data_IF_541840452933
#
_entry.id   IF_541840452933
#
_cell.length_a   1.000
_cell.length_b   1.000
_cell.length_c   1.000
_cell.angle_alpha   90.00
_cell.angle_beta   90.00
_cell.angle_gamma   90.00
#
_symmetry.space_group_name_H-M   'P 1'
#
loop_
_entity.id
_entity.type
_entity.pdbx_description
1 polymer ?
#
# COMPACT_ATOMS: atom_id res chain seq x y z
N UNK A 1 1.17 23.51 10.79
CA UNK A 1 0.42 22.86 11.00
C UNK A 1 -0.91 23.48 12.14
N UNK A 2 -1.88 23.09 11.75
CA UNK A 2 -3.20 23.87 12.34
C UNK A 2 -4.37 22.87 13.41
N UNK A 3 -3.61 22.33 14.26
CA UNK A 3 -3.86 21.19 15.27
C UNK A 3 -5.48 22.06 15.45
N UNK A 4 -5.27 23.32 15.31
CA UNK A 4 -6.65 24.37 16.20
C UNK A 4 -7.33 24.42 15.18
N UNK A 5 -7.35 23.70 13.67
CA UNK A 5 -8.68 23.76 12.79
C UNK A 5 -8.68 22.11 13.28
N UNK A 6 -7.88 21.22 12.91
CA UNK A 6 -8.74 19.91 13.37
C UNK A 6 -9.45 19.16 14.33
N UNK A 7 -9.08 19.87 15.32
CA UNK A 7 -9.85 19.92 17.19
C UNK A 7 -10.31 18.43 17.07
N UNK A 8 -9.43 17.52 16.83
CA UNK A 8 -9.55 16.30 16.93
C UNK A 8 -8.04 15.42 16.94
N UNK A 9 -7.77 14.38 17.75
CA UNK A 9 -6.31 13.23 17.89
C UNK A 9 -5.56 13.53 16.45
N UNK A 10 -4.83 14.21 16.47
CA UNK A 10 -3.96 14.03 14.93
C UNK A 10 -3.24 12.62 14.41
N UNK A 11 -3.58 11.57 15.35
CA UNK A 11 -3.23 10.08 15.01
C UNK A 11 -3.96 9.53 15.03
N UNK A 12 -5.30 9.06 14.76
CA UNK A 12 -6.38 8.91 14.70
C UNK A 12 -7.23 9.35 13.57
N UNK A 13 -7.93 8.24 12.91
CA UNK A 13 -9.35 9.04 11.52
C UNK A 13 -10.43 9.43 12.74
N UNK A 14 -10.86 10.45 12.39
CA UNK A 14 -12.54 10.89 12.25
C UNK A 14 -13.07 10.39 11.69
N UNK A 15 -14.74 10.30 11.82
CA UNK A 15 -15.50 9.87 11.45
C UNK A 15 -16.08 10.46 10.07
N UNK A 16 -16.21 11.66 10.81
CA UNK A 16 -15.91 13.05 9.66
C UNK A 16 -15.46 14.11 9.77
N UNK A 17 -14.91 14.96 8.75
CA UNK A 17 -14.68 16.20 8.74
C UNK A 17 -16.06 17.01 8.40
N UNK A 18 -16.18 18.47 9.16
CA UNK A 18 -17.46 19.65 9.20
C UNK A 18 -16.78 20.07 7.89
N UNK A 19 -17.98 20.07 6.73
CA UNK A 19 -17.67 20.42 5.46
C UNK A 19 -17.67 21.88 5.47
N UNK A 20 -17.36 22.73 4.07
CA UNK A 20 -17.11 24.17 3.57
C UNK A 20 -18.83 25.16 4.20
N UNK A 21 -19.84 24.72 4.37
CA UNK A 21 -20.61 25.80 4.19
C UNK A 21 -21.01 25.97 5.77
N UNK A 22 -20.29 25.51 6.70
CA UNK A 22 -20.64 25.51 8.49
C UNK A 22 -19.41 26.91 8.75
N UNK A 23 -19.77 27.41 9.82
CA UNK A 23 -18.92 27.51 10.64
C UNK A 23 -17.77 27.08 11.17
N UNK A 24 -17.74 25.94 11.51
CA UNK A 24 -16.94 24.92 11.90
C UNK A 24 -16.10 23.94 10.93
N UNK A 25 -16.28 24.82 9.99
CA UNK A 25 -15.66 24.17 8.95
C UNK A 25 -14.13 23.21 9.11
N UNK A 26 -14.11 22.39 9.09
CA UNK A 26 -12.02 21.36 8.79
C UNK A 26 -12.36 20.85 10.42
N UNK A 27 -13.13 21.13 11.05
CA UNK A 27 -13.25 20.67 12.62
C UNK A 27 -13.31 19.01 12.45
N UNK A 28 -12.72 17.69 12.96
CA UNK A 28 -12.64 16.42 13.13
C UNK A 28 -13.91 15.96 14.27
N UNK A 29 -14.48 15.13 14.23
CA UNK A 29 -15.63 14.89 15.30
C UNK A 29 -15.88 13.03 15.33
N UNK A 30 -16.16 12.63 16.36
CA UNK A 30 -16.45 11.22 16.70
C UNK A 30 -14.82 10.41 16.03
N UNK A 31 -13.89 10.64 16.76
CA UNK A 31 -12.78 10.01 16.55
C UNK A 31 -12.92 8.24 16.99
N UNK A 32 -11.78 7.67 16.86
CA UNK A 32 -11.34 6.24 17.25
C UNK A 32 -12.23 4.92 16.51
N UNK A 33 -13.86 5.46 16.84
CA UNK A 33 -14.80 4.33 16.57
C UNK A 33 -15.19 4.74 14.94
N UNK A 34 -14.41 4.75 14.47
CA UNK A 34 -14.99 4.00 12.85
C UNK A 34 -13.92 3.77 11.93
N UNK A 35 -15.41 2.96 10.65
CA UNK A 35 -14.52 2.30 9.80
C UNK A 35 -13.91 2.88 8.74
N UNK A 36 -13.74 4.26 8.94
CA UNK A 36 -12.15 5.03 8.35
C UNK A 36 -11.02 4.22 8.38
N UNK A 37 -10.54 3.95 9.65
CA UNK A 37 -9.45 3.29 10.05
C UNK A 37 -9.01 2.13 9.16
N UNK A 38 -10.06 1.26 9.19
CA UNK A 38 -10.26 -0.24 8.79
C UNK A 38 -10.12 0.20 6.96
N UNK A 39 -10.95 0.14 6.40
CA UNK A 39 -10.63 0.91 5.06
C UNK A 39 -9.05 2.06 4.24
N UNK A 40 -8.89 2.92 5.15
CA UNK A 40 -7.55 3.36 4.97
C UNK A 40 -6.43 2.59 4.84
N UNK A 41 -6.45 1.70 6.11
CA UNK A 41 -5.51 0.57 6.09
C UNK A 41 -5.33 -0.06 5.32
N UNK A 42 -6.65 -0.90 4.45
CA UNK A 42 -6.69 -1.74 3.52
C UNK A 42 -6.62 -1.52 2.03
N UNK A 43 -6.90 0.29 1.83
CA UNK A 43 -6.80 0.70 0.48
C UNK A 43 -5.09 0.88 0.38
N UNK A 44 -4.70 2.06 1.68
CA UNK A 44 -2.71 1.67 1.45
C UNK A 44 -2.27 0.69 1.57
N UNK A 45 -2.57 -0.14 1.92
CA UNK A 45 -1.79 -1.25 1.62
C UNK A 45 -1.83 -1.98 0.37
N UNK A 46 -3.31 -2.35 0.19
CA UNK A 46 -3.90 -3.45 -0.65
C UNK A 46 -3.58 -2.46 -2.41
N UNK A 47 -3.93 -1.26 -2.47
CA UNK A 47 -4.06 -0.61 -3.77
C UNK A 47 -2.96 0.61 -3.95
N UNK A 48 -2.66 1.47 -2.67
CA UNK A 48 -1.44 1.61 -3.27
C UNK A 48 -0.08 1.62 -2.67
N UNK A 49 0.06 0.57 -1.90
CA UNK A 49 0.90 -0.05 -1.68
C UNK A 49 1.28 -1.32 -2.51
N UNK A 50 -0.15 -1.85 -2.62
CA UNK A 50 0.18 -2.80 -4.04
C UNK A 50 0.12 -3.97 -3.49
N UNK A 51 0.23 -4.47 -2.02
CA UNK A 51 0.35 -5.87 -2.08
C UNK A 51 -0.55 -6.21 -0.80
N UNK A 52 -1.51 -6.99 -1.76
CA UNK A 52 -2.45 -7.57 -0.97
C UNK A 52 -2.60 -9.16 -1.51
N UNK A 53 -3.16 -9.91 -0.32
CA UNK A 53 -3.87 -11.61 -0.25
C UNK A 53 -4.26 -11.38 -1.43
N UNK A 54 -4.43 -12.55 -1.98
CA UNK A 54 -5.25 -12.99 -3.33
C UNK A 54 -5.51 -14.98 -2.65
N UNK A 55 -6.73 -15.06 -2.96
CA UNK A 55 -6.66 -16.86 -3.46
C UNK A 55 -5.24 -17.59 -3.79
N UNK A 56 -5.02 -16.94 -4.50
CA UNK A 56 -3.81 -17.83 -5.35
C UNK A 56 -2.66 -17.15 -5.05
N UNK A 57 -2.52 -16.06 -4.08
CA UNK A 57 -1.08 -15.61 -3.78
C UNK A 57 -1.05 -14.39 -3.24
N UNK A 58 0.05 -13.60 -3.32
CA UNK A 58 0.04 -12.56 -2.73
C UNK A 58 0.38 -12.11 -4.01
N UNK A 59 -0.28 -10.73 -4.44
CA UNK A 59 -0.56 -9.88 -5.36
C UNK A 59 0.52 -8.37 -5.32
N UNK A 60 1.09 -8.17 -6.13
CA UNK A 60 1.65 -7.36 -6.56
C UNK A 60 1.10 -6.41 -7.62
N UNK A 61 0.61 -5.17 -7.19
CA UNK A 61 0.35 -4.25 -8.09
C UNK A 61 0.43 -2.59 -7.64
N UNK A 62 1.45 -1.90 -7.18
CA UNK A 62 1.12 -0.74 -6.54
C UNK A 62 0.87 0.35 -7.73
N UNK A 63 0.33 1.04 -6.91
CA UNK A 63 -0.22 2.63 -7.36
C UNK A 63 0.37 3.76 -6.63
N UNK A 64 1.37 4.04 -7.15
CA UNK A 64 2.34 5.16 -6.15
C UNK A 64 2.18 6.07 -6.34
N UNK A 65 2.17 7.17 -5.39
CA UNK A 65 2.78 8.71 -5.73
C UNK A 65 3.64 8.96 -6.64
N UNK A 66 3.51 10.42 -7.83
CA UNK A 66 4.41 10.23 -8.80
C UNK A 66 5.61 11.07 -8.26
N UNK A 67 5.65 11.60 -6.90
CA UNK A 67 7.00 12.01 -6.03
C UNK A 67 7.69 10.49 -5.92
N UNK A 68 7.29 9.61 -5.31
CA UNK A 68 8.23 8.24 -4.60
C UNK A 68 9.01 7.58 -5.47
N UNK A 69 10.35 7.51 -5.20
CA UNK A 69 10.93 6.76 -6.11
C UNK A 69 11.05 5.35 -5.68
N UNK A 70 11.05 4.65 -4.72
CA UNK A 70 11.43 3.37 -4.18
C UNK A 70 10.26 3.17 -2.59
N UNK A 71 9.90 1.68 -2.30
CA UNK A 71 9.27 1.87 -1.38
C UNK A 71 9.81 0.28 -1.12
N UNK A 72 9.53 0.55 0.40
CA UNK A 72 10.10 -0.72 0.93
C UNK A 72 9.05 -1.23 1.93
N UNK A 73 9.02 -2.75 2.17
CA UNK A 73 7.63 -3.16 2.81
C UNK A 73 7.58 -4.84 3.29
N UNK A 74 7.43 -4.99 4.30
CA UNK A 74 7.66 -6.31 4.83
C UNK A 74 6.12 -6.62 5.58
N UNK A 75 6.06 -8.30 5.12
CA UNK A 75 4.40 -8.89 5.13
C UNK A 75 4.72 -10.25 5.13
N UNK A 76 3.79 -10.42 6.39
CA UNK A 76 3.58 -11.68 6.32
C UNK A 76 2.52 -12.24 6.12
N UNK A 77 2.71 -13.36 5.30
CA UNK A 77 1.52 -13.91 4.44
C UNK A 77 1.65 -15.82 4.63
N UNK A 78 1.12 -16.34 4.86
CA UNK A 78 0.47 -17.90 4.84
C UNK A 78 1.98 -18.56 5.30
N UNK A 79 2.43 -18.34 6.58
CA UNK A 79 3.30 -18.62 7.27
C UNK A 79 5.28 -18.51 6.33
N UNK A 80 4.82 -17.34 5.79
CA UNK A 80 6.45 -16.84 5.40
C UNK A 80 6.42 -15.36 5.45
N UNK A 81 7.42 -14.50 5.17
CA UNK A 81 8.08 -13.45 5.78
C UNK A 81 8.09 -12.66 3.82
N UNK A 82 7.66 -11.82 3.60
CA UNK A 82 7.99 -11.21 2.08
C UNK A 82 8.91 -9.85 2.67
N UNK A 83 9.57 -9.61 2.41
CA UNK A 83 10.85 -8.15 2.04
C UNK A 83 10.66 -7.62 0.80
N UNK A 84 10.04 -6.87 0.81
CA UNK A 84 9.67 -6.03 -0.13
C UNK A 84 10.28 -4.95 -0.38
N UNK A 85 11.14 -4.67 -1.93
CA UNK A 85 11.35 -3.69 -2.59
C UNK A 85 10.81 -3.11 -3.51
N UNK A 86 10.53 -2.46 -4.07
CA UNK A 86 10.05 -1.41 -4.97
C UNK A 86 10.78 -0.53 -5.91
N UNK A 87 11.20 -0.53 -6.65
CA UNK A 87 11.91 0.76 -7.76
C UNK A 87 10.66 1.30 -8.96
N UNK A 88 10.42 2.29 -8.58
CA UNK A 88 9.60 3.48 -9.11
C UNK A 88 10.16 4.29 -10.00
N UNK A 89 10.70 4.28 -11.47
CA UNK A 89 10.73 4.93 -12.31
C UNK A 89 10.14 6.03 -11.93
N UNK A 90 10.43 7.54 -12.84
CA UNK A 90 10.09 8.56 -12.61
C UNK A 90 8.82 8.32 -13.76
N UNK A 91 7.58 9.39 -14.15
CA UNK A 91 6.71 9.39 -14.53
C UNK A 91 5.57 7.61 -15.09
N UNK A 92 6.25 6.57 -14.08
CA UNK A 92 5.44 5.41 -13.93
C UNK A 92 4.59 5.58 -12.84
N UNK A 93 3.05 5.61 -12.52
CA UNK A 93 2.46 5.76 -11.14
C UNK A 93 2.01 4.40 -10.96
N UNK A 94 1.70 3.04 -11.78
CA UNK A 94 1.47 2.03 -11.89
C UNK A 94 1.76 0.99 -13.00
N UNK A 95 2.09 -0.03 -12.84
CA UNK A 95 2.74 -1.30 -13.87
C UNK A 95 3.62 -1.54 -13.32
N UNK A 96 3.94 -3.01 -13.48
CA UNK A 96 4.60 -3.54 -12.79
C UNK A 96 5.56 -4.51 -14.03
N UNK A 97 6.93 -4.21 -14.29
CA UNK A 97 7.70 -4.77 -15.23
C UNK A 97 8.39 -6.35 -15.09
N UNK A 98 8.73 -6.22 -13.95
CA UNK A 98 9.34 -7.77 -13.20
C UNK A 98 9.07 -7.35 -11.96
N UNK A 99 9.17 -9.03 -11.39
CA UNK A 99 9.74 -9.56 -9.71
C UNK A 99 10.32 -10.53 -10.13
N UNK A 100 11.34 -10.23 -8.87
CA UNK A 100 12.23 -11.34 -8.81
C UNK A 100 11.63 -11.65 -7.57
N UNK A 101 11.74 -13.11 -6.75
CA UNK A 101 11.25 -13.70 -5.66
C UNK A 101 13.12 -14.58 -5.47
N UNK A 102 13.71 -14.25 -4.63
CA UNK A 102 15.25 -14.99 -3.81
C UNK A 102 16.00 -14.93 -5.17
N UNK A 103 16.09 -14.07 -6.22
CA UNK A 103 16.44 -13.71 -7.41
C UNK A 103 16.41 -14.68 -8.17
N UNK A 104 15.12 -15.59 -8.41
CA UNK A 104 13.87 -15.89 -8.92
C UNK A 104 12.85 -15.38 -9.74
N UNK A 105 12.75 -15.14 -11.19
CA UNK A 105 11.78 -14.52 -12.22
C UNK A 105 10.32 -14.97 -11.42
N UNK A 106 9.46 -14.23 -11.32
CA UNK A 106 8.16 -14.71 -11.37
C UNK A 106 7.34 -14.04 -12.30
N UNK A 107 6.48 -15.06 -12.95
CA UNK A 107 5.49 -15.42 -13.52
C UNK A 107 4.02 -14.16 -13.73
N UNK A 108 3.47 -12.94 -13.96
CA UNK A 108 3.05 -12.18 -13.97
C UNK A 108 3.05 -11.72 -12.72
N UNK A 109 1.99 -11.29 -11.53
CA UNK A 109 2.27 -9.87 -10.58
C UNK A 109 1.61 -10.92 -9.05
N UNK A 110 1.42 -12.28 -9.18
CA UNK A 110 0.86 -13.17 -8.17
C UNK A 110 2.38 -14.18 -7.81
N UNK A 111 2.40 -13.54 -6.64
CA UNK A 111 3.55 -14.51 -5.72
C UNK A 111 3.19 -15.39 -5.40
N UNK A 112 3.23 -17.17 -5.43
CA UNK A 112 2.90 -18.14 -4.90
C UNK A 112 3.07 -18.28 -3.04
N UNK A 113 2.38 -18.75 -2.36
CA UNK A 113 2.80 -18.69 -1.04
C UNK A 113 3.69 -19.30 -0.64
N UNK A 114 5.04 -19.68 -0.36
CA UNK A 114 6.12 -20.10 0.14
C UNK A 114 5.32 -21.12 1.52
N UNK A 115 5.17 -20.94 2.82
CA UNK A 115 4.72 -21.38 3.63
C UNK A 115 5.46 -22.31 4.24
N UNK A 116 7.04 -21.94 4.37
CA UNK A 116 7.56 -22.64 4.73
C UNK A 116 8.78 -21.95 6.35
N UNK A 117 7.90 -20.96 6.81
CA UNK A 117 8.61 -20.28 7.97
C UNK A 117 9.40 -19.02 7.69
N UNK A 118 9.98 -19.28 6.29
CA UNK A 118 11.01 -18.50 5.60
C UNK A 118 11.11 -16.58 5.29
N UNK A 119 12.13 -16.29 5.26
CA UNK A 119 12.27 -14.76 4.70
C UNK A 119 12.72 -14.99 3.07
N UNK A 120 11.20 -14.30 2.78
CA UNK A 120 12.09 -13.77 1.19
C UNK A 120 11.95 -12.63 0.75
N UNK A 121 13.25 -12.90 -0.36
CA UNK A 121 13.53 -11.02 -0.67
C UNK A 121 12.60 -11.22 -1.87
N UNK A 122 12.35 -9.62 -2.47
CA UNK A 122 11.20 -9.67 -2.99
C UNK A 122 11.63 -8.31 -3.78
N UNK A 123 11.85 -8.40 -5.11
CA UNK A 123 12.21 -6.93 -5.57
C UNK A 123 11.29 -7.01 -6.48
N UNK A 124 10.81 -5.53 -6.95
CA UNK A 124 9.82 -4.95 -8.02
C UNK A 124 10.48 -4.05 -9.00
N UNK A 125 10.41 -4.41 -9.71
CA UNK A 125 10.56 -3.14 -10.97
C UNK A 125 9.41 -2.53 -11.50
N UNK A 126 8.93 -1.14 -11.20
CA UNK A 126 7.68 -0.84 -11.58
C UNK A 126 8.05 -0.45 -13.54
N UNK A 127 6.71 -0.22 -14.10
CA UNK A 127 7.31 -0.28 -15.60
C UNK A 127 6.00 -0.89 -16.15
N UNK A 128 6.42 -0.24 -17.88
CA UNK A 128 5.28 -0.80 -19.04
C UNK A 128 5.55 -2.36 -18.82
N UNK A 129 4.89 -3.33 -18.75
CA UNK A 129 4.64 -4.44 -19.70
C UNK A 129 5.85 -4.52 -21.05
N UNK A 130 7.23 -5.43 -20.91
CA UNK A 130 7.01 -5.54 -22.45
C UNK A 130 6.02 -6.10 -23.68
N UNK A 131 5.79 -5.24 -24.33
CA UNK A 131 5.07 -5.58 -25.32
C UNK A 131 5.45 -7.21 -26.17
N UNK A 132 4.87 -8.03 -25.90
CA UNK A 132 4.84 -9.65 -26.24
C UNK A 132 4.35 -9.77 -27.56
#
# INVERSE_FOLDING_TARGET
EDGNLYQSEPYVYAEYIVGPESEYFGEGSHSWFTGGAAWQWHVFWGHILGVRPTYDGLLIDPCLPGDWEALAARRWFRGAIYEIEIDKPAGINKGVRKILVDGEPVEGTIIIPHADGLVHQVKVEMGTPPLT
#
